data_IF_749564778562
#
_entry.id   IF_749564778562
#
_cell.length_a   1.000
_cell.length_b   1.000
_cell.length_c   1.000
_cell.angle_alpha   90.00
_cell.angle_beta   90.00
_cell.angle_gamma   90.00
#
_symmetry.space_group_name_H-M   'P 1'
#
loop_
_entity.id
_entity.type
_entity.pdbx_description
1 polymer ?
#
# COMPACT_ATOMS: atom_id res chain seq x y z
N UNK A 1 -10.38 6.52 4.46
CA UNK A 1 -9.71 7.46 4.93
C UNK A 1 -8.68 7.61 3.84
N UNK A 2 -7.75 8.49 4.37
CA UNK A 2 -6.32 9.03 3.72
C UNK A 2 -5.52 7.84 4.34
N UNK A 3 -4.26 7.53 3.30
CA UNK A 3 -3.16 6.93 4.24
C UNK A 3 -2.25 7.90 4.81
N UNK A 4 -1.79 7.70 5.81
CA UNK A 4 -0.94 9.05 6.26
C UNK A 4 0.01 8.10 6.52
N UNK A 5 1.22 8.80 6.31
CA UNK A 5 2.88 8.68 5.74
C UNK A 5 3.47 9.32 6.53
N UNK A 6 4.46 9.00 7.34
CA UNK A 6 5.59 9.58 7.99
C UNK A 6 6.96 8.94 7.40
N UNK A 7 8.06 9.86 7.61
CA UNK A 7 9.21 9.63 6.68
C UNK A 7 10.31 10.08 7.89
N UNK A 8 11.48 9.68 7.98
CA UNK A 8 12.38 9.51 9.18
C UNK A 8 13.75 9.75 8.62
N UNK A 9 14.34 10.58 7.95
CA UNK A 9 15.16 11.17 7.59
C UNK A 9 16.64 10.41 7.43
N UNK A 10 17.51 10.15 7.38
CA UNK A 10 19.00 9.32 7.98
C UNK A 10 20.17 9.48 7.28
N UNK A 11 21.05 10.31 7.81
CA UNK A 11 22.47 10.09 6.89
C UNK A 11 22.99 8.84 7.28
N UNK A 12 22.98 7.83 5.90
CA UNK A 12 24.00 6.75 5.31
C UNK A 12 25.40 6.74 5.59
N UNK A 13 25.42 5.54 5.62
CA UNK A 13 27.45 5.38 6.29
C UNK A 13 28.07 5.85 5.09
N UNK A 14 27.71 6.38 3.65
CA UNK A 14 28.43 6.77 2.84
C UNK A 14 28.75 8.79 3.18
N UNK A 15 27.45 9.63 3.72
CA UNK A 15 27.63 10.60 4.72
C UNK A 15 29.11 10.49 5.69
N UNK A 16 28.90 9.80 6.30
CA UNK A 16 29.65 9.58 7.58
C UNK A 16 30.83 9.10 6.61
N UNK A 17 31.45 8.55 6.02
CA UNK A 17 32.63 8.51 5.58
C UNK A 17 33.23 9.60 4.49
N UNK A 18 32.54 10.21 3.77
CA UNK A 18 32.92 11.40 2.86
C UNK A 18 32.80 12.43 3.83
N UNK A 19 32.25 12.79 5.06
CA UNK A 19 32.74 14.01 6.26
C UNK A 19 34.12 13.45 6.76
N UNK A 20 34.57 11.82 7.17
CA UNK A 20 35.14 11.30 7.44
C UNK A 20 36.93 11.73 6.65
N UNK A 21 36.59 11.19 5.60
CA UNK A 21 37.72 11.51 4.70
C UNK A 21 37.92 12.87 3.92
N UNK A 22 36.67 13.92 4.32
CA UNK A 22 37.41 15.45 3.93
C UNK A 22 37.56 15.73 5.29
N UNK A 23 37.87 15.08 5.99
CA UNK A 23 38.13 16.03 7.90
C UNK A 23 39.85 15.38 7.71
N UNK A 24 39.76 14.14 7.42
CA UNK A 24 41.17 13.34 7.18
C UNK A 24 42.38 14.32 6.57
N UNK A 25 41.80 14.53 5.18
CA UNK A 25 42.28 15.18 3.64
C UNK A 25 42.77 16.80 4.25
N UNK A 26 41.81 17.48 5.71
CA UNK A 26 42.14 18.33 5.48
C UNK A 26 43.14 19.19 7.04
N UNK A 27 43.17 17.94 7.57
CA UNK A 27 44.60 17.26 8.52
C UNK A 27 45.54 17.13 8.30
N UNK A 28 45.92 16.32 7.13
CA UNK A 28 47.00 15.85 6.39
C UNK A 28 47.49 16.96 5.56
N UNK A 29 46.61 17.88 5.12
CA UNK A 29 47.12 19.18 4.27
C UNK A 29 47.49 20.39 4.95
N UNK A 30 47.38 20.11 6.64
CA UNK A 30 47.70 21.09 7.28
C UNK A 30 48.95 20.43 7.90
N UNK A 31 49.55 19.39 7.98
CA UNK A 31 50.53 18.61 8.30
C UNK A 31 51.56 19.12 7.32
N UNK A 32 51.07 18.59 6.12
CA UNK A 32 52.11 18.52 4.77
C UNK A 32 52.24 20.12 5.21
N UNK A 33 51.50 20.95 5.20
CA UNK A 33 52.35 22.68 5.35
C UNK A 33 53.58 22.57 6.20
N UNK A 34 53.12 22.37 7.70
CA UNK A 34 54.19 22.29 7.86
C UNK A 34 56.00 21.81 8.05
N UNK A 35 55.05 20.21 7.51
CA UNK A 35 56.82 19.47 7.15
C UNK A 35 57.16 19.87 6.09
N UNK A 36 56.01 20.42 5.24
CA UNK A 36 56.93 21.34 4.18
C UNK A 36 57.52 22.77 3.92
N UNK A 37 57.06 23.92 4.84
CA UNK A 37 57.77 24.41 5.34
C UNK A 37 59.14 24.17 6.19
N UNK A 38 59.52 23.24 6.99
CA UNK A 38 60.44 23.08 7.86
C UNK A 38 61.45 22.59 6.99
N UNK A 39 61.07 21.80 5.79
CA UNK A 39 61.81 20.75 4.76
C UNK A 39 62.39 21.98 3.82
N UNK A 40 62.19 23.76 4.10
CA UNK A 40 62.49 24.48 2.69
C UNK A 40 61.82 24.61 1.32
N UNK A 41 61.07 23.48 1.17
CA UNK A 41 60.62 23.15 0.24
C UNK A 41 59.57 24.68 -0.37
N UNK A 42 59.73 24.95 -2.14
CA UNK A 42 59.78 26.47 -2.12
C UNK A 42 57.79 26.03 -2.19
N UNK A 43 57.93 27.71 -2.26
CA UNK A 43 56.83 28.45 -1.44
C UNK A 43 55.41 27.80 -2.51
N UNK A 44 55.99 28.01 -3.95
CA UNK A 44 54.46 27.46 -4.80
C UNK A 44 54.45 26.20 -4.99
N UNK A 45 55.24 25.12 -4.73
CA UNK A 45 55.38 24.18 -4.91
C UNK A 45 54.00 23.64 -3.06
N UNK A 46 54.50 24.11 -2.01
CA UNK A 46 53.94 24.38 -0.95
C UNK A 46 52.67 24.55 -0.91
N UNK A 47 52.29 25.84 -1.43
CA UNK A 47 51.04 26.27 -1.71
C UNK A 47 50.11 25.34 -2.99
N UNK A 48 50.67 24.52 -3.77
CA UNK A 48 49.68 23.97 -4.99
C UNK A 48 49.46 22.34 -4.13
N UNK A 49 50.31 21.68 -3.41
CA UNK A 49 49.86 20.67 -2.43
C UNK A 49 48.87 21.37 -1.51
N UNK A 50 48.75 21.91 -0.66
CA UNK A 50 47.97 22.43 0.29
C UNK A 50 46.65 22.72 -0.22
N UNK A 51 46.29 23.60 -1.50
CA UNK A 51 45.37 24.48 -2.11
C UNK A 51 44.89 22.47 -2.69
N UNK A 52 45.58 21.85 -3.41
CA UNK A 52 44.69 20.69 -3.53
C UNK A 52 44.20 19.79 -2.88
N UNK A 53 44.66 19.66 -1.34
CA UNK A 53 44.24 18.97 -0.40
C UNK A 53 42.88 19.66 0.12
N UNK A 54 42.74 21.37 -0.31
CA UNK A 54 41.71 21.45 0.64
C UNK A 54 40.52 21.69 -0.40
N UNK A 55 40.65 21.76 -1.39
CA UNK A 55 39.78 21.59 -2.71
C UNK A 55 39.48 20.08 -3.13
N UNK A 56 40.25 19.04 -2.74
CA UNK A 56 39.30 17.65 -2.42
C UNK A 56 39.14 17.69 -0.80
N UNK A 57 39.44 18.13 -0.06
CA UNK A 57 38.10 17.96 1.09
C UNK A 57 37.25 18.64 0.65
N UNK A 58 37.15 20.03 0.20
CA UNK A 58 35.58 20.57 0.33
C UNK A 58 35.41 19.67 -0.71
N UNK A 59 35.40 19.27 -1.94
CA UNK A 59 35.11 18.50 -2.75
C UNK A 59 33.94 17.46 -2.24
N UNK A 60 35.23 16.32 -1.46
CA UNK A 60 34.74 15.09 -0.60
C UNK A 60 33.57 15.97 0.34
N UNK A 61 33.33 16.72 1.25
CA UNK A 61 32.39 17.42 2.10
C UNK A 61 31.26 17.68 1.19
N UNK A 62 31.50 18.31 -0.15
CA UNK A 62 30.11 18.54 -0.83
C UNK A 62 29.57 17.18 -1.24
N UNK A 63 30.26 16.35 -1.86
CA UNK A 63 29.33 14.97 -2.68
C UNK A 63 28.90 14.42 -1.65
N UNK A 64 29.58 14.12 0.34
CA UNK A 64 28.49 13.71 0.69
C UNK A 64 27.44 14.64 0.96
N UNK A 65 27.05 15.58 1.44
CA UNK A 65 25.99 16.59 1.33
C UNK A 65 25.12 16.49 0.28
N UNK A 66 25.46 16.10 -0.94
CA UNK A 66 24.67 16.27 -2.38
C UNK A 66 24.17 15.08 -2.71
N UNK A 67 24.81 13.73 -1.30
CA UNK A 67 23.90 12.50 -1.66
C UNK A 67 23.10 12.30 -1.24
N UNK A 68 21.97 11.10 -1.45
CA UNK A 68 20.66 10.89 -1.48
C UNK A 68 20.34 10.66 0.35
N UNK A 69 19.81 11.36 0.88
CA UNK A 69 19.53 10.90 2.65
C UNK A 69 18.64 9.31 2.87
N UNK A 70 19.11 8.85 3.11
CA UNK A 70 18.04 7.53 3.51
C UNK A 70 17.35 8.22 4.38
N UNK A 71 15.88 7.43 3.78
CA UNK A 71 14.49 7.30 4.74
C UNK A 71 13.76 6.38 5.35
N UNK A 72 13.59 6.45 6.44
CA UNK A 72 12.82 5.14 6.83
C UNK A 72 11.17 5.66 6.41
N UNK A 73 10.15 4.57 5.76
CA UNK A 73 9.16 5.08 5.48
C UNK A 73 7.91 4.24 6.40
N UNK A 74 7.00 4.81 7.09
CA UNK A 74 5.75 4.24 8.10
C UNK A 74 4.47 5.02 7.57
N UNK A 75 3.74 3.85 6.64
CA UNK A 75 2.50 4.62 6.08
C UNK A 75 1.40 3.67 6.75
N UNK A 76 0.59 4.46 6.97
CA UNK A 76 -0.88 3.96 7.69
C UNK A 76 -1.81 4.09 7.10
N UNK A 77 -2.67 2.75 6.07
CA UNK A 77 -4.08 2.97 5.34
C UNK A 77 -5.32 2.78 6.46
N UNK A 78 -6.43 2.54 5.55
CA UNK A 78 -7.05 2.11 6.26
C UNK A 78 -7.07 0.43 7.20
N UNK A 79 -6.76 -0.34 6.26
CA UNK A 79 -6.67 -1.81 7.21
C UNK A 79 -5.34 -2.53 6.81
N UNK A 80 -3.90 -1.35 6.13
CA UNK A 80 -2.80 -2.31 6.46
C UNK A 80 -1.70 -1.38 6.91
N UNK A 81 -0.60 -1.77 7.29
CA UNK A 81 0.83 -0.59 7.50
C UNK A 81 1.35 -1.53 6.30
N UNK A 82 2.03 -0.54 6.04
CA UNK A 82 3.55 -0.37 5.50
C UNK A 82 4.72 0.27 5.67
N UNK A 83 5.71 -0.15 5.98
CA UNK A 83 7.08 0.22 6.09
C UNK A 83 8.16 -0.27 5.96
N UNK A 84 9.08 0.47 5.52
CA UNK A 84 10.53 0.33 4.87
C UNK A 84 11.42 1.24 4.64
N UNK A 85 12.41 0.98 3.84
CA UNK A 85 13.51 2.26 3.40
C UNK A 85 13.29 2.45 2.05
N UNK A 86 14.11 3.22 1.65
CA UNK A 86 14.21 3.62 -0.01
C UNK A 86 14.77 2.87 -0.83
N UNK A 87 15.60 1.91 -0.14
CA UNK A 87 16.84 0.60 -0.84
C UNK A 87 15.87 -0.73 -0.87
N UNK A 88 14.79 -0.56 -0.24
CA UNK A 88 14.48 -1.65 0.03
C UNK A 88 12.72 -1.71 -0.50
N UNK A 89 12.05 -3.42 -0.92
CA UNK A 89 10.82 -3.06 -1.19
C UNK A 89 9.97 -3.40 0.63
N UNK A 90 9.16 -2.29 0.30
CA UNK A 90 7.91 -2.00 1.13
C UNK A 90 7.61 -3.02 1.61
N UNK A 91 7.13 -3.74 2.81
CA UNK A 91 6.56 -4.71 3.71
C UNK A 91 5.23 -4.27 3.83
N UNK A 92 4.38 -4.77 4.28
CA UNK A 92 3.45 -4.56 4.25
C UNK A 92 2.42 -5.94 5.40
N UNK A 93 1.75 -5.72 6.21
CA UNK A 93 1.13 -6.24 7.28
C UNK A 93 -0.17 -5.41 7.20
N UNK A 94 -1.52 -6.56 7.34
CA UNK A 94 -3.05 -6.06 8.03
C UNK A 94 -3.29 -5.41 9.21
N UNK A 95 -3.36 -4.67 9.32
CA UNK A 95 -3.80 -4.12 10.72
C UNK A 95 -4.97 -5.36 11.80
N UNK A 96 -5.38 -5.90 10.86
CA UNK A 96 -6.15 -7.19 12.07
C UNK A 96 -5.05 -7.88 12.54
N UNK A 97 -3.97 -8.23 12.19
CA UNK A 97 -2.48 -9.04 12.12
C UNK A 97 -1.90 -8.34 13.41
N UNK A 98 -1.90 -7.09 14.14
CA UNK A 98 -1.04 -6.39 14.58
C UNK A 98 -1.77 -6.39 16.18
N UNK A 99 -0.38 -7.37 17.20
CA UNK A 99 -0.60 -7.34 18.32
C UNK A 99 -0.73 -6.65 19.38
N UNK A 100 0.37 -5.70 19.11
CA UNK A 100 0.96 -4.48 20.10
C UNK A 100 1.65 -3.60 19.40
N UNK A 101 1.65 -2.38 19.94
CA UNK A 101 1.94 -1.34 19.87
C UNK A 101 2.77 -0.70 20.53
N UNK A 102 3.62 -0.37 20.56
CA UNK A 102 4.29 0.36 22.02
C UNK A 102 5.77 1.51 21.27
N UNK A 103 5.53 2.48 21.84
CA UNK A 103 6.71 3.74 21.55
C UNK A 103 8.31 2.99 22.34
N UNK A 104 9.11 2.76 21.46
CA UNK A 104 10.25 3.34 22.21
C UNK A 104 11.35 4.18 22.23
N UNK A 105 12.31 3.96 22.47
CA UNK A 105 13.80 4.74 22.63
C UNK A 105 13.84 6.12 22.95
N UNK A 106 14.42 6.87 22.99
CA UNK A 106 15.60 6.80 21.34
C UNK A 106 16.43 5.81 21.18
N UNK A 107 16.67 5.39 20.19
CA UNK A 107 17.60 4.59 19.51
C UNK A 107 18.86 4.91 19.87
N UNK A 108 19.87 3.91 20.17
CA UNK A 108 21.72 3.61 20.50
C UNK A 108 21.81 4.17 19.16
N UNK A 109 21.17 3.30 18.03
CA UNK A 109 22.56 3.33 17.16
C UNK A 109 21.34 3.30 15.88
N UNK A 110 21.61 3.74 14.56
CA UNK A 110 20.78 3.27 13.06
C UNK A 110 21.20 1.94 13.08
N UNK A 111 20.30 1.22 12.81
CA UNK A 111 20.94 -0.22 12.17
C UNK A 111 20.82 -0.04 10.74
N UNK A 112 21.82 -1.01 10.54
CA UNK A 112 22.36 -1.39 8.97
C UNK A 112 21.27 -1.78 8.08
N UNK A 113 20.05 -1.97 9.04
CA UNK A 113 18.90 -2.50 8.09
C UNK A 113 18.86 -3.45 6.90
N UNK A 114 20.04 -4.80 7.02
CA UNK A 114 20.31 -5.81 6.53
C UNK A 114 20.40 -6.58 7.41
N UNK A 115 20.61 -7.86 6.69
CA UNK A 115 20.83 -9.50 7.66
C UNK A 115 19.86 -9.62 8.69
N UNK A 116 20.27 -10.09 9.75
CA UNK A 116 19.55 -10.95 10.99
C UNK A 116 18.12 -9.34 11.68
N UNK A 117 18.97 -7.99 11.07
CA UNK A 117 18.45 -6.72 11.94
C UNK A 117 17.63 -6.28 10.65
N UNK A 118 17.45 -7.36 9.55
CA UNK A 118 16.12 -6.41 8.40
C UNK A 118 14.84 -5.81 9.26
N UNK A 119 14.41 -6.20 10.50
CA UNK A 119 13.06 -5.86 11.11
C UNK A 119 13.65 -4.64 12.30
N UNK A 120 14.70 -3.75 12.08
CA UNK A 120 14.80 -3.22 13.11
C UNK A 120 14.94 -1.75 12.00
N UNK A 121 14.41 -0.89 12.15
CA UNK A 121 14.17 0.04 11.19
C UNK A 121 14.47 1.53 12.53
N UNK A 122 15.74 1.72 12.70
CA UNK A 122 16.00 2.81 13.76
C UNK A 122 16.90 3.45 13.12
N UNK A 123 16.93 4.72 13.75
CA UNK A 123 17.27 5.89 13.60
C UNK A 123 17.98 6.65 15.15
N UNK A 124 19.76 6.82 14.55
CA UNK A 124 20.46 6.82 16.04
C UNK A 124 19.62 8.12 17.19
N UNK A 125 19.54 8.54 18.09
CA UNK A 125 18.81 9.86 18.84
C UNK A 125 17.21 10.13 18.97
N UNK A 126 16.62 8.90 17.64
CA UNK A 126 15.35 8.97 17.04
C UNK A 126 14.27 8.02 17.99
N UNK A 127 12.63 8.16 18.40
CA UNK A 127 12.21 7.07 18.95
C UNK A 127 11.59 6.54 17.86
N UNK A 128 10.92 5.21 18.42
CA UNK A 128 11.04 3.97 17.47
C UNK A 128 9.38 3.23 17.95
N UNK A 129 8.57 3.18 17.14
CA UNK A 129 7.70 2.14 17.09
C UNK A 129 8.14 1.17 17.05
N UNK A 130 7.70 -0.04 18.24
CA UNK A 130 7.28 -1.23 18.49
C UNK A 130 6.34 -1.83 18.30
N UNK A 131 6.26 -2.47 16.70
CA UNK A 131 5.20 -3.17 16.24
C UNK A 131 5.30 -4.75 16.37
N UNK A 132 4.39 -5.47 16.83
CA UNK A 132 4.38 -6.61 16.86
C UNK A 132 2.98 -7.16 16.18
N UNK A 133 3.17 -8.21 14.98
CA UNK A 133 2.49 -9.10 14.61
C UNK A 133 2.11 -10.31 14.72
N UNK A 134 1.09 -10.74 14.34
CA UNK A 134 0.72 -12.32 14.33
C UNK A 134 0.89 -12.88 13.27
N UNK A 135 1.69 -14.12 12.84
CA UNK A 135 2.29 -15.09 11.85
C UNK A 135 1.69 -16.07 12.19
N UNK A 136 1.39 -17.08 11.26
CA UNK A 136 1.69 -18.11 10.74
C UNK A 136 2.05 -19.03 9.41
N UNK A 137 3.16 -19.54 9.38
CA UNK A 137 4.14 -20.01 7.92
C UNK A 137 4.38 -18.84 7.62
N UNK A 138 5.19 -17.98 8.58
CA UNK A 138 5.18 -16.20 7.66
C UNK A 138 4.57 -16.10 7.32
N UNK A 139 3.04 -16.02 7.04
CA UNK A 139 2.12 -15.45 6.52
C UNK A 139 1.09 -13.92 7.92
N UNK A 140 1.00 -13.17 7.49
CA UNK A 140 0.22 -12.74 8.63
C UNK A 140 -0.82 -13.15 8.97
N UNK A 141 -1.73 -13.59 9.65
CA UNK A 141 -3.00 -13.82 10.54
C UNK A 141 -3.53 -12.94 10.90
N UNK A 142 -4.66 -12.94 11.64
CA UNK A 142 -5.55 -12.09 12.21
C UNK A 142 -5.89 -12.27 13.94
N UNK A 143 -5.19 -11.11 14.63
CA UNK A 143 -4.52 -11.33 16.25
C UNK A 143 -5.77 -11.68 17.13
N UNK A 144 -7.23 -11.85 16.67
CA UNK A 144 -8.41 -11.66 17.60
C UNK A 144 -8.59 -14.04 17.37
N UNK A 145 -8.10 -14.32 16.53
CA UNK A 145 -8.12 -16.31 16.33
C UNK A 145 -7.08 -16.36 17.40
N UNK A 146 -7.41 -16.07 18.37
CA UNK A 146 -6.97 -16.62 19.87
C UNK A 146 -7.37 -18.51 19.52
N UNK A 147 -6.24 -19.71 20.05
CA UNK A 147 -6.51 -20.96 19.93
C UNK A 147 -7.58 -21.41 20.66
N UNK A 148 -8.71 -21.38 20.65
CA UNK A 148 -9.81 -21.47 21.66
C UNK A 148 -11.07 -22.63 20.84
N UNK A 149 -11.05 -22.23 19.48
CA UNK A 149 -11.76 -23.39 19.24
C UNK A 149 -11.04 -24.62 18.58
N UNK A 150 -11.45 -25.72 18.58
CA UNK A 150 -11.28 -26.97 18.87
C UNK A 150 -10.34 -27.54 17.50
N UNK A 151 -9.56 -28.05 18.02
CA UNK A 151 -9.10 -29.22 16.64
C UNK A 151 -7.60 -29.28 16.35
N UNK A 152 -6.69 -27.53 16.43
CA UNK A 152 -5.72 -27.24 15.94
C UNK A 152 -4.21 -28.10 17.49
N UNK A 153 -3.48 -28.77 16.72
CA UNK A 153 -2.29 -29.44 17.47
C UNK A 153 -1.58 -28.30 17.97
N UNK A 154 -1.43 -28.79 19.75
CA UNK A 154 -0.63 -27.82 20.78
C UNK A 154 0.59 -27.72 20.08
N UNK A 155 1.71 -27.81 19.38
CA UNK A 155 2.62 -27.56 19.43
C UNK A 155 2.36 -26.58 17.90
N UNK A 156 1.44 -26.08 17.33
CA UNK A 156 1.53 -24.50 16.71
C UNK A 156 0.85 -23.47 16.88
N UNK A 157 1.52 -23.11 17.86
CA UNK A 157 1.53 -21.38 18.37
C UNK A 157 1.80 -20.56 17.38
N UNK A 158 1.14 -19.67 17.04
CA UNK A 158 1.15 -18.32 16.35
C UNK A 158 2.40 -17.39 16.14
N UNK A 159 3.41 -17.88 15.55
CA UNK A 159 4.67 -17.06 15.48
C UNK A 159 4.12 -15.68 15.74
N UNK A 160 5.40 -14.50 16.34
CA UNK A 160 5.47 -13.11 16.11
C UNK A 160 6.35 -12.63 15.37
N UNK A 161 6.29 -11.46 14.43
CA UNK A 161 6.41 -10.44 13.79
C UNK A 161 7.16 -9.78 13.96
N UNK A 162 7.69 -9.13 15.35
CA UNK A 162 8.44 -7.90 15.88
C UNK A 162 9.48 -6.76 14.55
N UNK A 163 8.75 -5.88 14.98
CA UNK A 163 9.44 -5.00 14.00
C UNK A 163 9.74 -3.62 14.91
N UNK A 164 10.92 -2.58 14.76
CA UNK A 164 11.09 -1.56 15.46
C UNK A 164 11.16 -0.71 14.13
N UNK A 165 10.41 0.38 14.09
CA UNK A 165 10.26 1.50 13.09
C UNK A 165 10.88 2.92 13.36
N UNK A 166 11.35 3.88 13.05
CA UNK A 166 12.24 5.34 13.47
C UNK A 166 11.27 6.46 13.14
N UNK A 167 10.91 7.21 14.42
CA UNK A 167 9.80 7.95 14.10
C UNK A 167 9.92 9.50 14.75
N UNK A 168 9.92 10.79 13.91
CA UNK A 168 10.11 11.95 14.38
C UNK A 168 9.15 12.02 15.89
N UNK A 169 10.38 12.72 17.04
CA UNK A 169 9.05 13.15 18.13
C UNK A 169 8.37 14.63 17.69
N UNK A 170 7.21 14.55 17.53
CA UNK A 170 6.48 16.05 17.59
C UNK A 170 6.02 15.94 16.12
N UNK A 171 6.49 15.17 15.09
CA UNK A 171 5.62 15.09 13.45
C UNK A 171 4.37 14.71 14.13
N UNK A 172 3.39 15.46 13.97
CA UNK A 172 2.04 15.17 13.53
C UNK A 172 1.65 13.89 12.83
N UNK A 173 2.23 13.82 11.71
CA UNK A 173 1.88 12.41 10.59
C UNK A 173 2.15 11.28 12.08
N UNK A 174 3.15 11.18 12.64
CA UNK A 174 3.46 10.33 13.84
C UNK A 174 2.66 9.90 14.53
N UNK A 175 1.83 11.09 14.99
CA UNK A 175 0.38 11.38 16.29
C UNK A 175 -0.24 10.98 15.74
N UNK A 176 -0.82 11.20 14.12
CA UNK A 176 -1.95 10.51 13.70
C UNK A 176 -1.89 9.06 13.21
N UNK A 177 -0.37 8.56 12.95
CA UNK A 177 -0.44 7.01 12.67
C UNK A 177 -0.56 6.25 14.50
N UNK A 178 -0.16 6.98 15.16
CA UNK A 178 -0.26 6.19 16.30
C UNK A 178 -1.71 6.10 16.57
N UNK A 179 -2.05 6.82 16.72
CA UNK A 179 -4.08 7.19 17.27
C UNK A 179 -4.88 5.64 16.10
N UNK A 180 -4.45 5.67 14.99
CA UNK A 180 -4.79 4.98 14.25
C UNK A 180 -4.45 3.08 14.38
N UNK A 181 -2.90 3.29 15.09
CA UNK A 181 -2.43 1.92 15.47
C UNK A 181 -3.24 1.65 16.45
N UNK A 182 -3.39 2.39 17.68
CA UNK A 182 -3.86 2.17 19.00
C UNK A 182 -5.60 1.93 18.49
N UNK A 183 -6.14 2.71 17.52
CA UNK A 183 -7.59 1.92 17.54
C UNK A 183 -7.54 0.59 17.22
N UNK A 184 -6.95 -0.31 16.32
CA UNK A 184 -7.02 -1.59 15.89
C UNK A 184 -5.99 -2.56 17.09
N UNK A 185 -4.97 -1.88 17.77
CA UNK A 185 -4.79 -2.75 18.84
C UNK A 185 -4.99 -1.73 19.82
N UNK A 186 -6.48 -2.23 20.72
CA UNK A 186 -6.53 -1.87 22.08
C UNK A 186 -5.18 -2.78 23.03
N UNK A 187 -4.96 -2.11 24.06
CA UNK A 187 -4.16 -3.07 25.00
C UNK A 187 -4.71 -3.94 25.37
N UNK A 188 -4.06 -5.39 24.85
CA UNK A 188 -4.52 -6.90 25.62
C UNK A 188 -3.45 -6.74 26.12
N UNK A 189 -3.42 -6.95 27.45
CA UNK A 189 -2.68 -7.65 28.73
C UNK A 189 -1.22 -6.99 28.64
N UNK A 190 -1.30 -6.03 29.77
CA UNK A 190 0.09 -5.85 30.62
C UNK A 190 -0.74 -6.55 31.93
N UNK A 191 -0.42 -7.82 31.80
CA UNK A 191 -0.21 -8.55 33.18
C UNK A 191 0.97 -9.39 33.35
N UNK A 192 2.48 -9.41 33.89
CA UNK A 192 2.53 -9.13 35.54
C UNK A 192 3.75 -9.22 35.53
N UNK A 193 3.94 -8.38 36.43
CA UNK A 193 4.33 -8.31 38.12
C UNK A 193 4.74 -6.77 38.83
N UNK A 194 4.11 -7.10 39.75
CA UNK A 194 3.69 -6.43 41.24
C UNK A 194 4.50 -4.97 41.72
N UNK A 195 3.44 -4.67 42.46
CA UNK A 195 3.86 -3.71 43.27
C UNK A 195 4.81 -2.15 43.41
N UNK A 196 4.33 -0.86 43.50
CA UNK A 196 3.73 -0.57 44.80
C UNK A 196 3.51 0.84 45.15
N UNK A 197 2.14 1.12 45.34
CA UNK A 197 2.05 2.78 45.95
C UNK A 197 2.30 3.98 45.14
N UNK A 198 0.92 4.52 44.76
CA UNK A 198 0.86 6.10 45.26
C UNK A 198 -0.70 6.57 44.61
N UNK A 199 -1.60 6.64 44.32
CA UNK A 199 -2.17 7.38 45.41
C UNK A 199 -2.67 8.45 44.92
N UNK A 200 -4.09 8.40 44.58
CA UNK A 200 -5.14 10.09 44.43
C UNK A 200 -4.44 11.09 43.34
N UNK A 201 -5.23 10.96 41.96
CA UNK A 201 -6.33 11.83 41.88
C UNK A 201 -6.90 11.42 40.82
N UNK A 202 -8.55 11.43 41.14
CA UNK A 202 -9.45 11.84 40.03
C UNK A 202 -9.53 13.06 39.58
N UNK A 203 -9.89 13.38 37.81
CA UNK A 203 -11.05 14.21 38.01
C UNK A 203 -12.00 13.83 36.34
N UNK A 204 -13.02 13.37 36.95
CA UNK A 204 -14.24 13.56 36.45
C UNK A 204 -14.47 13.84 34.91
N UNK A 205 -14.80 13.20 34.77
CA UNK A 205 -15.82 13.43 32.58
C UNK A 205 -16.11 14.44 32.45
N UNK A 206 -15.98 14.70 31.07
CA UNK A 206 -16.46 15.84 30.29
C UNK A 206 -16.52 14.96 28.95
N UNK A 207 -17.77 14.95 28.94
CA UNK A 207 -18.72 14.31 27.74
C UNK A 207 -18.14 15.73 26.56
N UNK A 208 -17.47 15.32 25.68
CA UNK A 208 -17.57 15.88 24.34
C UNK A 208 -17.82 15.28 23.03
N UNK A 209 -19.24 15.69 22.92
CA UNK A 209 -19.95 15.07 21.42
C UNK A 209 -19.17 15.12 20.02
N UNK A 210 -19.73 13.81 19.91
CA UNK A 210 -19.05 13.84 18.05
C UNK A 210 -20.11 14.70 17.80
N UNK A 211 -19.04 14.94 16.26
CA UNK A 211 -19.63 15.87 15.21
C UNK A 211 -20.32 15.12 14.19
N UNK A 212 -21.23 15.80 13.58
CA UNK A 212 -21.91 14.61 12.18
C UNK A 212 -21.60 14.47 11.31
N UNK A 213 -21.81 13.32 10.66
CA UNK A 213 -21.59 13.30 9.02
C UNK A 213 -21.79 14.24 8.06
N UNK A 214 -19.51 14.68 7.67
CA UNK A 214 -20.30 15.52 6.83
C UNK A 214 -19.94 14.64 5.32
N UNK A 215 -20.76 15.33 4.40
CA UNK A 215 -20.53 15.02 2.87
C UNK A 215 -19.11 14.64 2.51
N UNK A 216 -18.06 13.89 1.92
CA UNK A 216 -16.80 14.09 1.23
C UNK A 216 -17.32 14.75 0.22
N UNK A 217 -16.39 15.77 0.35
CA UNK A 217 -16.30 17.13 -0.92
C UNK A 217 -15.12 16.19 -1.80
N UNK A 218 -15.51 16.08 -3.05
CA UNK A 218 -15.03 15.60 -4.35
C UNK A 218 -14.02 16.61 -5.47
N UNK A 219 -14.14 17.92 -4.31
CA UNK A 219 -13.53 19.11 -5.08
C UNK A 219 -12.37 19.53 -4.50
N UNK A 220 -11.98 18.96 -3.51
CA UNK A 220 -10.55 18.97 -2.97
C UNK A 220 -9.41 18.54 -3.90
N UNK A 221 -8.53 19.49 -4.33
CA UNK A 221 -7.57 18.92 -4.98
C UNK A 221 -6.34 18.08 -3.73
N UNK A 222 -5.75 16.98 -4.05
CA UNK A 222 -5.27 16.59 -3.56
C UNK A 222 -3.93 16.84 -2.73
N UNK A 223 -3.75 16.72 -1.41
CA UNK A 223 -2.18 16.59 -1.01
C UNK A 223 -1.93 15.84 -1.73
N UNK A 224 -0.67 16.22 -2.59
CA UNK A 224 -0.48 14.98 -3.16
C UNK A 224 1.57 14.19 -3.25
N UNK A 225 1.26 12.76 -3.09
CA UNK A 225 2.42 12.82 -3.32
C UNK A 225 3.55 12.93 -4.06
N UNK A 226 5.01 12.01 -4.50
CA UNK A 226 5.87 12.76 -5.23
C UNK A 226 5.19 13.07 -7.14
N UNK A 227 4.65 14.50 -7.81
CA UNK A 227 4.65 14.66 -8.58
C UNK A 227 5.53 14.63 -9.81
N UNK A 228 5.52 13.89 -10.98
CA UNK A 228 6.25 13.57 -12.09
C UNK A 228 6.38 15.54 -12.56
N UNK A 229 6.54 16.47 -12.53
CA UNK A 229 6.32 17.90 -12.45
C UNK A 229 7.69 18.34 -11.40
N UNK A 230 7.49 17.79 -10.45
CA UNK A 230 8.49 18.21 -9.22
C UNK A 230 9.54 17.30 -9.52
N UNK A 231 10.11 16.01 -10.54
CA UNK A 231 11.26 15.14 -9.96
C UNK A 231 12.10 15.62 -11.07
N UNK A 232 13.38 15.72 -10.28
CA UNK A 232 14.45 16.63 -10.31
C UNK A 232 15.42 16.34 -11.66
N UNK A 233 14.76 14.67 -12.33
CA UNK A 233 15.68 14.06 -13.66
C UNK A 233 14.37 13.75 -14.82
N UNK A 234 14.92 13.35 -15.50
CA UNK A 234 13.89 12.95 -16.65
C UNK A 234 13.67 11.71 -16.48
N UNK A 235 14.72 10.42 -15.96
CA UNK A 235 14.66 9.57 -15.50
C UNK A 235 14.00 9.11 -13.91
N UNK A 236 13.76 10.08 -13.37
CA UNK A 236 12.87 9.86 -12.39
C UNK A 236 11.61 10.43 -12.53
N UNK A 237 11.07 11.23 -13.41
CA UNK A 237 9.34 11.54 -14.27
C UNK A 237 9.74 9.99 -15.11
N UNK A 238 10.37 9.29 -15.63
CA UNK A 238 10.36 8.19 -16.48
C UNK A 238 9.35 6.87 -15.46
N UNK A 239 10.15 6.76 -14.48
CA UNK A 239 10.55 5.57 -13.34
C UNK A 239 8.51 5.88 -12.25
N UNK A 240 8.48 7.14 -12.06
CA UNK A 240 6.92 7.68 -11.63
C UNK A 240 6.02 7.60 -12.72
N UNK A 241 5.81 7.07 -14.06
CA UNK A 241 5.42 7.54 -15.21
C UNK A 241 5.26 6.08 -15.05
N UNK A 242 5.86 5.02 -15.18
CA UNK A 242 5.94 3.70 -15.33
C UNK A 242 5.09 2.87 -14.29
N UNK A 243 5.55 3.50 -12.98
CA UNK A 243 4.64 3.14 -11.70
C UNK A 243 3.41 3.27 -11.62
N UNK A 244 2.79 4.81 -12.04
CA UNK A 244 1.96 5.25 -12.79
C UNK A 244 0.65 4.29 -13.76
N UNK A 245 1.58 3.78 -14.68
CA UNK A 245 0.96 2.69 -15.41
C UNK A 245 0.89 1.15 -15.13
N UNK A 246 1.70 0.48 -14.02
CA UNK A 246 1.48 -0.67 -13.14
C UNK A 246 0.28 -0.18 -12.29
N UNK A 247 0.10 1.15 -11.55
CA UNK A 247 -1.36 0.93 -10.74
C UNK A 247 -2.82 1.24 -11.58
N UNK A 248 -2.65 1.74 -12.88
CA UNK A 248 -3.26 1.42 -14.25
C UNK A 248 -3.72 0.16 -14.74
N UNK A 249 -2.93 -0.86 -14.68
CA UNK A 249 -2.92 -2.36 -14.71
C UNK A 249 -3.46 -2.95 -13.82
N UNK A 250 -2.93 -2.27 -12.66
CA UNK A 250 -3.80 -3.62 -11.20
C UNK A 250 -5.26 -2.90 -11.44
N UNK A 251 -5.67 -2.04 -11.19
CA UNK A 251 -7.07 -1.36 -11.36
C UNK A 251 -7.87 -2.42 -12.28
N UNK A 252 -7.39 -2.04 -14.25
CA UNK A 252 -7.52 -3.21 -14.93
C UNK A 252 -7.74 -4.12 -14.93
N UNK A 253 -6.86 -4.72 -14.48
CA UNK A 253 -6.66 -6.44 -13.68
C UNK A 253 -7.80 -6.75 -12.64
N UNK A 254 -8.09 -6.03 -11.93
CA UNK A 254 -8.88 -6.28 -10.81
C UNK A 254 -10.39 -5.89 -11.21
N UNK A 255 -10.70 -4.62 -11.98
CA UNK A 255 -12.55 -4.41 -12.98
C UNK A 255 -12.45 -5.78 -13.92
N UNK A 256 -11.25 -6.53 -14.48
CA UNK A 256 -11.29 -6.96 -15.56
C UNK A 256 -11.92 -8.76 -14.79
N UNK A 257 -11.91 -8.91 -13.31
CA UNK A 257 -12.25 -10.23 -12.96
C UNK A 257 -13.46 -9.41 -12.56
N UNK A 258 -14.16 -8.70 -13.01
CA UNK A 258 -16.16 -8.47 -12.63
C UNK A 258 -16.57 -8.68 -13.95
N UNK A 259 -15.94 -7.83 -15.05
CA UNK A 259 -16.14 -8.23 -16.28
C UNK A 259 -16.08 -9.41 -17.16
N UNK A 260 -15.39 -10.36 -16.76
CA UNK A 260 -15.03 -11.78 -17.21
C UNK A 260 -15.98 -12.54 -16.09
N UNK A 261 -15.90 -13.13 -15.06
CA UNK A 261 -16.50 -13.70 -14.90
C UNK A 261 -17.91 -13.95 -13.97
N UNK A 262 -18.66 -14.60 -15.11
CA UNK A 262 -20.25 -14.33 -14.62
C UNK A 262 -20.61 -14.84 -13.03
N UNK A 263 -19.45 -15.47 -12.54
CA UNK A 263 -19.96 -15.64 -10.75
C UNK A 263 -20.29 -14.20 -10.18
N UNK A 264 -18.73 -13.37 -10.72
CA UNK A 264 -18.73 -11.52 -10.19
C UNK A 264 -19.88 -11.34 -10.29
N UNK A 265 -20.36 -11.17 -11.43
CA UNK A 265 -21.67 -9.83 -12.39
C UNK A 265 -22.75 -10.86 -11.22
N UNK A 266 -22.98 -12.13 -11.14
CA UNK A 266 -24.60 -12.79 -10.59
C UNK A 266 -24.35 -12.50 -8.97
N UNK A 267 -22.63 -12.16 -8.08
CA UNK A 267 -22.72 -11.50 -7.23
C UNK A 267 -22.68 -10.66 -6.02
N UNK A 268 -22.59 -9.47 -7.34
CA UNK A 268 -21.81 -8.22 -7.31
C UNK A 268 -22.26 -7.24 -8.57
N UNK A 269 -23.36 -7.93 -9.20
CA UNK A 269 -23.83 -6.85 -10.16
C UNK A 269 -23.93 -4.89 -10.06
N UNK A 270 -24.23 -4.69 -8.78
CA UNK A 270 -23.50 -3.25 -8.58
C UNK A 270 -22.01 -2.36 -9.41
N UNK A 271 -21.13 -3.28 -8.82
CA UNK A 271 -19.91 -3.20 -9.33
C UNK A 271 -19.78 -2.70 -10.81
N UNK A 272 -20.49 -3.37 -12.02
CA UNK A 272 -20.80 -3.20 -13.54
C UNK A 272 -21.59 -2.84 -13.81
N UNK A 273 -22.40 -2.35 -12.96
CA UNK A 273 -24.16 -1.76 -13.16
C UNK A 273 -23.42 -0.06 -13.95
N UNK A 274 -24.00 0.40 -14.39
CA UNK A 274 -23.26 1.85 -14.86
C UNK A 274 -24.65 2.59 -14.13
N UNK A 275 -25.28 2.09 -14.24
CA UNK A 275 -26.45 2.79 -13.33
C UNK A 275 -26.77 3.27 -11.82
N UNK A 276 -25.47 2.60 -11.27
CA UNK A 276 -24.77 2.96 -9.91
C UNK A 276 -24.02 4.32 -9.79
N UNK A 277 -24.14 5.44 -9.48
CA UNK A 277 -23.24 6.31 -9.29
C UNK A 277 -21.54 6.26 -8.96
N UNK A 278 -21.45 5.23 -8.46
CA UNK A 278 -19.96 5.16 -7.79
C UNK A 278 -19.55 4.25 -8.93
N UNK A 279 -20.06 3.48 -9.95
CA UNK A 279 -19.60 2.56 -11.06
C UNK A 279 -19.63 3.74 -12.46
N UNK A 280 -20.64 4.56 -12.21
CA UNK A 280 -20.28 5.70 -13.59
C UNK A 280 -19.11 6.48 -13.04
N UNK A 281 -19.35 7.08 -11.87
CA UNK A 281 -17.28 7.69 -11.34
C UNK A 281 -16.01 7.14 -12.07
N UNK A 282 -16.22 5.77 -11.67
CA UNK A 282 -15.20 4.73 -12.00
C UNK A 282 -15.17 4.64 -12.94
N UNK A 283 -15.85 4.70 -14.67
CA UNK A 283 -15.80 4.96 -15.58
C UNK A 283 -15.31 6.25 -16.09
N UNK A 284 -15.97 6.79 -15.88
CA UNK A 284 -15.42 8.30 -16.14
C UNK A 284 -13.83 8.49 -15.88
N UNK A 285 -13.54 8.13 -14.74
CA UNK A 285 -12.13 7.82 -13.94
C UNK A 285 -11.40 7.26 -15.19
N UNK A 286 -11.56 5.96 -15.58
CA UNK A 286 -11.09 5.38 -16.11
C UNK A 286 -11.13 5.52 -17.90
N UNK A 287 -11.56 6.31 -18.60
CA UNK A 287 -11.93 6.97 -19.85
C UNK A 287 -10.75 7.92 -19.41
N UNK A 288 -10.71 8.85 -18.82
CA UNK A 288 -9.86 10.25 -18.38
C UNK A 288 -8.35 9.28 -18.58
N UNK A 289 -8.13 8.25 -17.60
CA UNK A 289 -6.82 7.64 -17.70
C UNK A 289 -6.58 6.95 -18.89
N UNK A 290 -7.25 6.27 -19.75
CA UNK A 290 -7.27 5.96 -20.84
C UNK A 290 -6.81 6.93 -21.90
N UNK A 291 -7.68 7.74 -22.00
CA UNK A 291 -7.51 9.23 -23.02
C UNK A 291 -6.06 9.45 -23.15
N UNK A 292 -5.30 9.63 -21.95
CA UNK A 292 -3.92 10.04 -21.01
C UNK A 292 -2.87 9.04 -21.85
N UNK A 293 -3.01 7.46 -21.34
CA UNK A 293 -2.49 6.52 -21.54
C UNK A 293 -1.40 6.49 -22.54
N UNK A 294 0.19 6.18 -22.82
CA UNK A 294 0.52 6.08 -23.86
C UNK A 294 1.29 4.71 -23.69
N UNK A 295 1.82 3.94 -24.68
CA UNK A 295 2.77 2.48 -24.72
C UNK A 295 4.05 2.98 -24.19
N UNK A 296 4.67 4.07 -24.45
CA UNK A 296 6.41 4.24 -23.95
C UNK A 296 5.78 6.02 -23.37
N UNK A 297 6.59 6.19 -22.26
CA UNK A 297 7.03 7.50 -21.39
C UNK A 297 6.90 8.65 -22.97
N UNK A 298 6.06 9.53 -22.54
CA UNK A 298 5.81 10.99 -23.56
C UNK A 298 7.21 11.40 -24.11
N UNK A 299 8.11 11.70 -23.11
CA UNK A 299 8.77 13.02 -23.05
C UNK A 299 8.27 14.13 -22.59
N UNK A 300 7.29 14.38 -22.56
CA UNK A 300 6.68 15.70 -21.97
C UNK A 300 5.89 15.41 -20.72
N UNK A 301 6.96 15.45 -19.45
CA UNK A 301 6.75 15.89 -18.51
C UNK A 301 4.70 16.12 -17.55
N UNK A 302 4.41 17.03 -18.35
CA UNK A 302 2.78 17.52 -17.75
C UNK A 302 2.40 16.77 -18.25
N UNK A 303 2.18 16.05 -19.32
CA UNK A 303 1.25 14.54 -19.85
C UNK A 303 1.56 13.63 -19.21
N UNK A 304 2.89 13.42 -19.14
CA UNK A 304 3.20 12.33 -17.67
C UNK A 304 2.59 12.55 -16.11
N UNK A 305 2.52 13.84 -16.09
CA UNK A 305 2.07 13.83 -14.88
C UNK A 305 0.21 14.49 -14.93
N UNK A 306 -0.32 14.87 -15.80
CA UNK A 306 -1.62 14.55 -15.64
C UNK A 306 -2.32 12.89 -15.67
N UNK A 307 -1.53 12.26 -16.35
CA UNK A 307 -1.38 10.63 -16.09
C UNK A 307 -1.49 10.42 -15.43
N UNK A 308 -0.31 10.26 -14.14
CA UNK A 308 -0.22 9.84 -12.77
C UNK A 308 -1.40 10.30 -11.89
N UNK A 309 -1.75 11.74 -12.17
CA UNK A 309 -2.92 12.18 -11.36
C UNK A 309 -4.14 11.47 -11.75
N UNK A 310 -4.43 11.40 -12.75
CA UNK A 310 -5.83 10.77 -13.49
C UNK A 310 -5.50 9.24 -13.25
N UNK A 311 -4.77 8.47 -13.25
CA UNK A 311 -4.53 6.86 -12.62
C UNK A 311 -4.80 7.00 -10.89
N UNK A 312 -4.18 8.15 -10.35
CA UNK A 312 -4.59 8.43 -8.78
C UNK A 312 -5.72 8.57 -8.61
N UNK A 313 -6.94 9.66 -9.07
CA UNK A 313 -7.93 9.42 -9.38
C UNK A 313 -9.00 7.92 -9.58
N UNK A 314 -8.42 7.49 -10.98
CA UNK A 314 -8.88 6.25 -11.26
C UNK A 314 -8.99 4.93 -9.61
N UNK A 315 -7.92 4.82 -9.55
CA UNK A 315 -7.61 3.96 -8.29
C UNK A 315 -8.60 4.57 -7.48
N UNK A 316 -8.68 5.48 -6.29
CA UNK A 316 -9.56 5.73 -5.48
C UNK A 316 -11.04 5.80 -6.15
N UNK A 317 -11.51 6.18 -7.19
CA UNK A 317 -12.72 5.58 -7.74
C UNK A 317 -13.18 4.16 -8.01
N UNK A 318 -12.49 3.32 -8.57
CA UNK A 318 -12.28 1.92 -8.25
C UNK A 318 -12.72 1.64 -6.70
N UNK A 319 -12.15 1.77 -5.86
CA UNK A 319 -11.66 1.16 -4.53
C UNK A 319 -13.23 1.75 -3.72
N UNK A 320 -13.55 3.28 -4.24
CA UNK A 320 -15.02 3.45 -4.09
C UNK A 320 -15.93 2.50 -4.52
N UNK A 321 -16.08 2.11 -5.58
CA UNK A 321 -17.06 1.48 -6.67
C UNK A 321 -16.67 -0.01 -6.38
N UNK A 322 -15.82 -0.69 -5.91
CA UNK A 322 -16.03 -2.21 -5.71
C UNK A 322 -16.59 -2.67 -4.23
N UNK A 323 -15.85 -1.33 -3.25
CA UNK A 323 -16.42 -0.91 -1.89
C UNK A 323 -17.99 -1.17 -1.78
N UNK A 324 -18.05 -0.38 -2.60
CA UNK A 324 -19.84 0.10 -2.64
C UNK A 324 -20.73 -1.19 -2.82
N UNK A 325 -19.99 -1.60 -4.38
CA UNK A 325 -20.75 -3.09 -4.92
C UNK A 325 -20.75 -3.83 -4.12
N UNK A 326 -19.68 -4.29 -3.30
CA UNK A 326 -19.43 -5.80 -2.08
C UNK A 326 -20.26 -5.15 -1.56
N UNK A 327 -20.44 -4.67 -0.83
CA UNK A 327 -21.36 -4.11 0.09
C UNK A 327 -23.09 -3.89 -0.06
N UNK A 328 -23.29 -3.35 -1.62
CA UNK A 328 -24.86 -3.43 -1.87
C UNK A 328 -25.22 -4.72 -2.68
N UNK A 329 -24.08 -5.52 -3.10
CA UNK A 329 -24.62 -6.69 -3.97
C UNK A 329 -25.81 -6.29 -4.98
N UNK A 330 -26.89 -7.11 -4.80
CA UNK A 330 -27.83 -7.14 -5.96
C UNK A 330 -29.39 -6.27 -4.92
N UNK A 331 -28.58 -5.68 -3.79
CA UNK A 331 -29.95 -4.76 -2.87
C UNK A 331 -30.54 -3.98 -3.44
N UNK A 332 -30.04 -3.32 -4.18
CA UNK A 332 -30.54 -1.93 -5.05
C UNK A 332 -31.50 -2.38 -6.45
N UNK A 333 -31.94 -3.72 -6.64
CA UNK A 333 -32.98 -4.50 -7.13
C UNK A 333 -33.88 -4.87 -6.41
N UNK A 334 -35.46 -5.13 -6.91
CA UNK A 334 -36.70 -4.93 -6.67
C UNK A 334 -35.89 -6.50 -5.72
N UNK A 335 -37.03 -6.97 -4.97
CA UNK A 335 -36.53 -8.77 -4.20
C UNK A 335 -36.88 -9.71 -5.16
N UNK A 336 -38.11 -9.96 -5.88
CA UNK A 336 -38.14 -10.35 -6.66
C UNK A 336 -36.82 -11.18 -7.79
N UNK A 337 -36.20 -9.64 -8.29
CA UNK A 337 -34.90 -10.00 -9.19
C UNK A 337 -33.60 -10.27 -7.79
N UNK A 338 -33.67 -9.76 -6.83
CA UNK A 338 -32.34 -10.46 -6.30
C UNK A 338 -33.05 -12.20 -5.68
N UNK A 339 -34.06 -12.37 -5.65
CA UNK A 339 -34.33 -14.00 -5.35
C UNK A 339 -33.51 -14.26 -6.70
N UNK A 340 -33.86 -14.05 -8.42
CA UNK A 340 -33.18 -14.40 -9.38
C UNK A 340 -31.99 -14.75 -9.61
N UNK A 341 -31.35 -13.76 -9.07
CA UNK A 341 -30.23 -13.45 -9.06
C UNK A 341 -29.46 -14.39 -8.15
N UNK A 342 -29.74 -14.39 -7.09
CA UNK A 342 -29.52 -15.59 -5.80
C UNK A 342 -29.95 -17.22 -6.40
N UNK A 343 -30.89 -17.65 -7.14
CA UNK A 343 -31.09 -18.63 -7.90
C UNK A 343 -30.02 -18.44 -8.58
N UNK A 344 -30.03 -18.18 -9.54
CA UNK A 344 -28.87 -18.04 -10.73
C UNK A 344 -27.70 -18.30 -10.25
N UNK A 345 -26.97 -17.81 -9.49
CA UNK A 345 -26.03 -17.88 -8.74
C UNK A 345 -25.28 -19.45 -7.91
N UNK A 346 -26.65 -19.80 -7.56
CA UNK A 346 -26.17 -21.00 -7.03
C UNK A 346 -26.74 -22.25 -8.11
N UNK A 347 -27.48 -21.79 -9.33
CA UNK A 347 -27.61 -22.75 -10.25
C UNK A 347 -26.18 -22.77 -11.16
N UNK A 348 -25.12 -22.10 -10.99
CA UNK A 348 -23.79 -21.54 -11.61
C UNK A 348 -23.13 -22.59 -10.64
N UNK A 349 -23.03 -22.17 -9.57
CA UNK A 349 -22.23 -22.85 -8.78
C UNK A 349 -22.43 -24.31 -8.68
N UNK A 350 -23.79 -24.91 -8.97
CA UNK A 350 -23.94 -26.16 -8.97
C UNK A 350 -23.60 -26.92 -10.30
N UNK A 351 -23.49 -26.03 -11.37
CA UNK A 351 -22.66 -26.40 -12.73
C UNK A 351 -21.45 -26.53 -12.84
N UNK A 352 -20.75 -25.10 -12.17
CA UNK A 352 -19.60 -25.44 -11.92
C UNK A 352 -18.77 -26.51 -10.90
N UNK A 353 -19.60 -27.31 -10.41
CA UNK A 353 -18.91 -28.42 -9.40
C UNK A 353 -19.59 -29.63 -9.93
N UNK A 354 -20.91 -29.72 -11.03
CA UNK A 354 -21.37 -31.04 -11.49
C UNK A 354 -19.85 -31.67 -12.33
N UNK A 355 -20.16 -32.82 -12.27
CA UNK A 355 -19.36 -33.94 -12.97
C UNK A 355 -19.80 -34.53 -14.45
N UNK A 356 -21.19 -34.02 -14.41
CA UNK A 356 -22.33 -34.30 -15.61
C UNK A 356 -22.50 -33.63 -16.83
N UNK A 357 -21.75 -33.29 -18.20
CA UNK A 357 -21.76 -32.78 -19.02
C UNK A 357 -23.74 -32.05 -18.87
N UNK A 358 -24.92 -33.32 -19.29
CA UNK A 358 -25.57 -32.79 -19.87
C UNK A 358 -26.59 -32.26 -18.11
N UNK A 359 -25.96 -32.29 -17.00
CA UNK A 359 -26.30 -31.15 -15.81
C UNK A 359 -25.71 -30.43 -15.97
N UNK A 360 -24.68 -29.90 -16.28
CA UNK A 360 -23.92 -28.42 -16.52
C UNK A 360 -24.29 -27.80 -17.28
N UNK A 361 -24.79 -28.19 -19.12
CA UNK A 361 -26.11 -27.63 -19.96
C UNK A 361 -26.92 -27.01 -19.96
N UNK A 362 -27.92 -27.85 -18.34
CA UNK A 362 -29.04 -27.85 -17.65
C UNK A 362 -28.65 -26.43 -16.88
N UNK A 363 -28.18 -26.78 -16.20
CA UNK A 363 -27.93 -25.43 -15.19
C UNK A 363 -27.50 -24.30 -15.79
N UNK A 364 -26.05 -24.21 -16.61
CA UNK A 364 -25.75 -23.23 -17.38
C UNK A 364 -26.83 -22.66 -18.09
N UNK A 365 -28.01 -23.32 -19.07
CA UNK A 365 -28.52 -22.76 -19.43
C UNK A 365 -29.86 -21.95 -19.04
N UNK A 366 -30.45 -22.47 -17.69
CA UNK A 366 -31.01 -21.65 -16.73
C UNK A 366 -30.59 -20.73 -16.45
N UNK A 367 -29.58 -20.50 -16.04
CA UNK A 367 -28.77 -19.38 -15.18
C UNK A 367 -28.83 -18.21 -16.50
N UNK A 368 -28.35 -18.35 -17.50
CA UNK A 368 -28.49 -17.74 -19.16
C UNK A 368 -29.87 -17.30 -19.60
N UNK A 369 -30.79 -17.93 -19.06
CA UNK A 369 -31.99 -17.35 -19.81
C UNK A 369 -32.62 -16.49 -18.44
N UNK A 370 -32.52 -16.92 -17.04
CA UNK A 370 -32.47 -15.83 -15.83
C UNK A 370 -32.09 -14.69 -16.22
N UNK A 371 -30.23 -14.42 -16.75
CA UNK A 371 -29.66 -13.27 -16.73
C UNK A 371 -30.68 -12.36 -17.99
N UNK A 372 -30.62 -13.34 -19.10
CA UNK A 372 -31.38 -12.74 -20.53
C UNK A 372 -32.26 -11.92 -20.13
N UNK A 373 -33.49 -12.86 -19.48
CA UNK A 373 -34.79 -12.32 -19.01
C UNK A 373 -34.97 -11.03 -17.72
N UNK A 374 -33.48 -10.74 -16.82
CA UNK A 374 -33.35 -9.67 -16.74
C UNK A 374 -32.72 -8.70 -17.35
N UNK A 375 -32.32 -8.95 -18.09
CA UNK A 375 -31.33 -8.01 -19.47
C UNK A 375 -32.43 -7.46 -20.03
N UNK A 376 -33.43 -8.29 -20.87
CA UNK A 376 -34.69 -7.58 -21.58
C UNK A 376 -35.54 -6.65 -20.70
N UNK A 377 -35.29 -7.06 -19.37
CA UNK A 377 -36.48 -6.32 -18.60
C UNK A 377 -35.44 -4.70 -18.57
N UNK A 378 -34.52 -4.40 -18.57
CA UNK A 378 -33.32 -3.27 -18.09
C UNK A 378 -33.49 -3.13 -16.80
N UNK A 379 -33.71 -4.54 -16.00
CA UNK A 379 -33.36 -4.10 -14.43
C UNK A 379 -31.79 -4.27 -14.34
N UNK A 380 -31.22 -5.70 -15.12
CA UNK A 380 -29.43 -5.66 -14.69
C UNK A 380 -29.09 -5.12 -16.16
N UNK A 381 -28.04 -5.02 -16.15
CA UNK A 381 -26.92 -3.98 -17.24
C UNK A 381 -25.91 -5.12 -17.21
N UNK A 382 -25.55 -6.46 -17.75
CA UNK A 382 -24.36 -6.76 -17.68
C UNK A 382 -23.16 -6.43 -18.72
N UNK A 383 -21.96 -6.96 -17.93
CA UNK A 383 -21.07 -6.57 -19.41
C UNK A 383 -21.46 -7.99 -20.44
N UNK A 384 -20.82 -7.61 -21.86
CA UNK A 384 -21.00 -7.84 -23.07
C UNK A 384 -20.88 -9.27 -22.64
N UNK A 385 -19.11 -9.42 -22.58
CA UNK A 385 -17.97 -10.06 -22.04
C UNK A 385 -18.67 -11.23 -20.97
N UNK A 386 -19.33 -10.81 -19.90
CA UNK A 386 -19.72 -12.16 -19.37
C UNK A 386 -21.15 -12.39 -19.69
N UNK A 387 -21.60 -12.12 -20.34
CA UNK A 387 -22.63 -12.91 -21.07
C UNK A 387 -22.09 -14.08 -22.58
N UNK A 388 -21.13 -13.40 -23.13
CA UNK A 388 -20.35 -14.06 -23.78
C UNK A 388 -19.92 -15.57 -23.66
N UNK A 389 -18.94 -14.99 -22.33
CA UNK A 389 -18.34 -16.50 -21.27
C UNK A 389 -19.95 -17.32 -21.35
N UNK A 390 -20.68 -16.80 -20.66
CA UNK A 390 -21.83 -17.69 -20.51
C UNK A 390 -22.30 -18.15 -21.02
N UNK A 391 -22.88 -18.15 -22.63
CA UNK A 391 -22.96 -18.69 -23.79
C UNK A 391 -22.11 -19.36 -24.16
N UNK A 392 -20.78 -19.45 -23.57
CA UNK A 392 -19.69 -20.48 -24.32
C UNK A 392 -19.50 -21.49 -23.30
N UNK A 393 -19.73 -21.09 -22.05
CA UNK A 393 -20.01 -22.41 -20.98
C UNK A 393 -20.59 -23.23 -21.59
N UNK A 394 -22.15 -22.84 -21.61
CA UNK A 394 -23.74 -23.42 -21.80
C UNK A 394 -23.17 -24.45 -23.12
N UNK A 395 -22.34 -23.64 -24.31
CA UNK A 395 -22.31 -24.41 -25.45
C UNK A 395 -21.28 -25.59 -25.09
N UNK A 396 -19.92 -25.59 -24.86
CA UNK A 396 -19.34 -26.27 -24.29
C UNK A 396 -20.07 -27.53 -23.38
N UNK A 397 -21.11 -27.30 -22.38
CA UNK A 397 -21.36 -28.39 -22.14
C UNK A 397 -22.69 -29.09 -22.54
N UNK A 398 -22.89 -28.73 -24.05
CA UNK A 398 -23.98 -29.21 -24.56
C UNK A 398 -23.16 -30.07 -26.02
N UNK A 399 -22.16 -29.69 -26.77
CA UNK A 399 -21.22 -30.13 -27.39
C UNK A 399 -20.46 -31.39 -26.05
N UNK A 400 -19.96 -31.28 -25.07
CA UNK A 400 -19.66 -32.17 -24.36
C UNK A 400 -21.23 -33.53 -24.08
N UNK A 401 -22.25 -33.12 -23.69
CA UNK A 401 -23.56 -33.76 -23.61
C UNK A 401 -23.63 -34.37 -24.86
N UNK A 402 -23.69 -34.51 -25.91
CA UNK A 402 -23.82 -34.89 -27.17
C UNK A 402 -22.51 -35.92 -27.45
N UNK A 403 -23.64 -36.93 -27.82
CA UNK A 403 -22.55 -38.56 -27.89
C UNK A 403 -22.04 -37.76 -29.52
N UNK A 404 -20.88 -38.23 -29.53
CA UNK A 404 -19.66 -38.43 -31.10
C UNK A 404 -20.67 -39.42 -31.36
N UNK A 405 -21.22 -39.34 -32.71
CA UNK A 405 -21.99 -39.97 -33.50
C UNK A 405 -20.93 -40.63 -34.36
#
# INVERSE_FOLDING_TARGET
MVPVTCRTEYLTGRHHRSATAAWVLMVAGMVALVALNVAGVDGLVTSAVVGAAIVASLLGAAFGRLGERGAVLLTVDEDTVYFGNEDRTLVSYPLSSLVTVAVGGPADATSDMTGERVRHLTVIGQKYLKLTFATRDGKPVPADRTPRDRDDDPDTAPETHFWRVAVVEGDPAVAEVLARLRRHAPERIATRKKTATSAGQQPRAAAASAPPDEPVDLTRPPTSGPRIVDAGSDEAAQRLWEEAARRHDEVLGAYGSYELDPAMLLRYPAVTDVTVDQTQTFHLALDEAMALRTDDYPGNRSRADAYQQSVARLRRAWIACEKNGRRVGASYLEQGDQDDLDTALKLYNHAAASTTPAEQATYYGRVRDIVSTMTDRGVLHPPEAAVAELQAVTRRALEAGTPKA
#
